data_IF_005081506345
#
_entry.id   IF_005081506345
#
_cell.length_a   1.000
_cell.length_b   1.000
_cell.length_c   1.000
_cell.angle_alpha   90.00
_cell.angle_beta   90.00
_cell.angle_gamma   90.00
#
_symmetry.space_group_name_H-M   'P 1'
#
loop_
_entity.id
_entity.type
_entity.pdbx_description
1 polymer ?
#
# COMPACT_ATOMS: atom_id res chain seq x y z
N UNK A 1 -20.16 -1.95 -6.03
CA UNK A 1 -19.65 -0.92 -6.31
C UNK A 1 -18.29 -0.72 -5.08
N UNK A 2 -17.97 -1.20 -4.05
CA UNK A 2 -16.80 -1.19 -3.10
C UNK A 2 -15.61 -1.78 -3.59
N UNK A 3 -15.94 -2.68 -4.51
CA UNK A 3 -14.55 -3.53 -5.54
C UNK A 3 -14.12 -2.75 -6.48
N UNK A 4 -14.87 -2.51 -7.46
CA UNK A 4 -14.94 -1.39 -8.09
C UNK A 4 -14.18 -0.13 -8.17
N UNK A 5 -14.83 0.88 -6.85
CA UNK A 5 -13.87 1.74 -5.89
C UNK A 5 -12.05 1.23 -6.18
N UNK A 6 -12.12 -0.02 -5.17
CA UNK A 6 -10.67 -0.19 -4.78
C UNK A 6 -10.04 -0.37 -6.42
N UNK A 7 -10.45 -1.01 -7.36
CA UNK A 7 -9.47 -1.31 -8.18
C UNK A 7 -9.37 -0.05 -9.20
N UNK A 8 -10.37 0.93 -9.30
CA UNK A 8 -9.73 2.49 -9.33
C UNK A 8 -9.07 3.36 -8.91
N UNK A 9 -9.32 3.12 -7.99
CA UNK A 9 -7.97 4.20 -6.41
C UNK A 9 -6.58 3.13 -6.91
N UNK A 10 -6.68 1.77 -7.04
CA UNK A 10 -5.39 0.98 -7.20
C UNK A 10 -5.11 1.32 -8.09
N UNK A 11 -5.29 1.38 -9.29
CA UNK A 11 -5.43 2.10 -10.52
C UNK A 11 -4.44 3.41 -11.04
N UNK A 12 -5.29 3.99 -10.28
CA UNK A 12 -5.35 5.54 -10.51
C UNK A 12 -3.84 5.83 -9.65
N UNK A 13 -3.61 4.64 -8.82
CA UNK A 13 -2.11 4.92 -7.80
C UNK A 13 -0.95 4.46 -8.72
N UNK A 14 -0.77 3.12 -9.19
CA UNK A 14 -0.25 2.69 -9.74
C UNK A 14 0.79 3.39 -11.11
N UNK A 15 -0.86 3.28 -11.95
CA UNK A 15 0.04 3.94 -13.16
C UNK A 15 0.55 5.50 -13.17
N UNK A 16 0.22 6.17 -11.86
CA UNK A 16 1.25 7.11 -12.51
C UNK A 16 2.72 6.59 -12.03
N UNK A 17 3.25 6.05 -10.88
CA UNK A 17 4.51 5.51 -10.14
C UNK A 17 4.64 4.70 -11.11
N UNK A 18 4.16 3.86 -11.92
CA UNK A 18 4.49 3.16 -13.29
C UNK A 18 5.15 3.81 -14.74
N UNK A 19 4.31 5.11 -14.57
CA UNK A 19 5.00 6.27 -16.22
C UNK A 19 6.19 6.62 -15.14
N UNK A 20 6.39 7.37 -14.07
CA UNK A 20 7.49 7.82 -13.43
C UNK A 20 8.57 7.31 -13.46
N UNK A 21 8.84 5.35 -13.23
CA UNK A 21 9.76 4.46 -13.69
C UNK A 21 10.06 4.32 -14.56
N UNK A 22 8.76 4.56 -16.05
CA UNK A 22 9.71 4.72 -17.41
C UNK A 22 11.34 5.62 -17.82
N UNK A 23 11.28 6.66 -16.93
CA UNK A 23 12.27 8.00 -16.83
C UNK A 23 13.43 6.78 -16.62
N UNK A 24 13.95 6.02 -15.28
CA UNK A 24 15.10 5.70 -14.94
C UNK A 24 14.85 4.55 -16.02
N UNK A 25 14.12 3.78 -16.25
CA UNK A 25 14.23 2.84 -17.34
C UNK A 25 14.93 3.20 -18.29
N UNK A 26 14.30 4.23 -19.23
CA UNK A 26 15.36 4.44 -20.74
C UNK A 26 16.39 4.60 -20.22
N UNK A 27 16.79 5.63 -19.14
CA UNK A 27 18.23 5.94 -18.71
C UNK A 27 19.30 4.78 -18.38
N UNK A 28 18.93 3.61 -17.33
CA UNK A 28 19.44 2.24 -17.61
C UNK A 28 19.69 1.50 -18.85
N UNK A 29 18.51 1.49 -19.83
CA UNK A 29 18.86 1.07 -20.85
C UNK A 29 19.75 1.56 -21.79
N UNK A 30 19.46 2.99 -21.97
CA UNK A 30 20.73 3.78 -22.86
C UNK A 30 22.27 3.63 -22.07
N UNK A 31 22.55 4.02 -21.07
CA UNK A 31 23.85 3.33 -20.31
C UNK A 31 24.37 2.08 -20.44
N UNK A 32 23.04 1.16 -20.08
CA UNK A 32 23.46 -0.37 -20.39
C UNK A 32 24.08 -0.52 -21.50
N UNK A 33 23.48 0.15 -22.74
CA UNK A 33 23.84 -0.06 -23.94
C UNK A 33 25.50 0.86 -24.27
N UNK A 34 25.42 1.57 -23.90
CA UNK A 34 26.79 2.67 -24.16
C UNK A 34 27.87 1.80 -23.25
N UNK A 35 27.83 1.30 -21.90
CA UNK A 35 28.54 0.49 -21.51
C UNK A 35 28.76 -1.22 -22.03
N UNK A 36 27.36 -1.55 -22.89
CA UNK A 36 28.15 -3.17 -23.39
C UNK A 36 26.96 -4.37 -22.76
N UNK A 37 26.58 -3.38 -21.46
CA UNK A 37 25.88 -4.74 -20.78
C UNK A 37 24.49 -4.67 -20.55
N UNK A 38 23.71 -5.74 -21.04
CA UNK A 38 22.63 -6.38 -20.51
C UNK A 38 21.43 -6.15 -19.90
N UNK A 39 20.53 -5.00 -20.10
CA UNK A 39 19.73 -4.91 -19.25
C UNK A 39 18.44 -5.36 -19.13
N UNK A 40 17.85 -5.78 -18.07
CA UNK A 40 16.54 -6.75 -18.19
C UNK A 40 15.63 -5.71 -18.13
N UNK A 41 14.77 -5.25 -19.30
CA UNK A 41 14.01 -4.05 -19.34
C UNK A 41 12.24 -4.55 -18.91
N UNK A 42 12.34 -5.86 -18.16
CA UNK A 42 10.88 -6.33 -17.68
C UNK A 42 11.48 -6.50 -16.70
N UNK A 43 12.54 -6.04 -15.65
CA UNK A 43 12.94 -5.65 -14.31
C UNK A 43 12.29 -4.79 -13.48
N UNK A 44 11.76 -3.47 -14.35
CA UNK A 44 11.23 -2.68 -13.82
C UNK A 44 9.81 -2.70 -13.51
N UNK A 45 8.91 -3.51 -14.26
CA UNK A 45 7.57 -4.21 -14.28
C UNK A 45 7.82 -5.59 -13.56
N UNK A 46 8.31 -6.39 -13.11
CA UNK A 46 8.26 -7.14 -12.22
C UNK A 46 8.55 -6.55 -10.88
N UNK A 47 9.31 -5.55 -10.86
CA UNK A 47 9.43 -5.08 -9.07
C UNK A 47 8.26 -3.86 -8.51
N UNK A 48 7.76 -3.49 -9.84
CA UNK A 48 6.45 -2.94 -9.50
C UNK A 48 5.63 -3.93 -9.06
N UNK A 49 5.04 -5.03 -9.75
CA UNK A 49 3.81 -6.07 -9.45
C UNK A 49 4.22 -6.54 -8.29
N UNK A 50 5.68 -6.85 -8.09
CA UNK A 50 5.87 -7.75 -6.87
C UNK A 50 6.26 -7.01 -5.52
N UNK A 51 6.93 -5.88 -5.84
CA UNK A 51 7.05 -4.93 -4.43
C UNK A 51 5.92 -3.97 -3.94
N UNK A 52 5.53 -3.16 -5.19
CA UNK A 52 4.90 -2.07 -4.75
C UNK A 52 3.57 -2.29 -4.63
N UNK A 53 3.02 -3.19 -5.62
CA UNK A 53 1.96 -3.16 -5.98
C UNK A 53 0.80 -3.96 -4.41
N UNK A 54 1.50 -4.96 -3.32
CA UNK A 54 1.16 -5.52 -2.40
C UNK A 54 0.82 -4.39 -1.14
N UNK A 55 2.02 -3.79 -1.41
CA UNK A 55 1.85 -2.72 -0.48
C UNK A 55 1.07 -1.46 -0.71
N UNK A 56 0.76 -0.92 -1.95
CA UNK A 56 -0.16 -0.06 -2.14
C UNK A 56 -1.62 -0.80 -2.16
N UNK A 57 -1.71 -1.80 -2.22
CA UNK A 57 -2.86 -2.46 -2.29
C UNK A 57 -3.35 -2.78 -0.41
N UNK A 58 -2.15 -3.38 0.20
CA UNK A 58 -2.13 -2.84 1.80
C UNK A 58 -2.78 -1.57 1.97
N UNK A 59 -1.84 -0.73 1.70
CA UNK A 59 -2.62 0.77 2.54
C UNK A 59 -3.68 1.34 1.75
N UNK A 60 -4.09 1.57 0.46
CA UNK A 60 -5.79 1.29 0.06
C UNK A 60 -6.38 0.70 1.20
N UNK A 61 -6.49 -0.96 1.40
CA UNK A 61 -7.27 -1.62 1.78
C UNK A 61 -7.76 -1.18 3.03
N UNK A 62 -6.75 -0.76 3.95
CA UNK A 62 -6.46 -0.27 5.01
C UNK A 62 -7.29 1.20 5.49
N UNK A 63 -6.83 2.06 4.10
CA UNK A 63 -7.56 3.24 4.61
C UNK A 63 -9.20 3.33 4.00
N UNK A 64 -9.66 1.98 3.26
CA UNK A 64 -11.15 1.67 2.69
C UNK A 64 -11.31 1.30 4.30
N UNK A 65 -10.93 0.38 4.87
CA UNK A 65 -11.48 -0.09 6.30
C UNK A 65 -11.89 0.54 7.13
N UNK A 66 -10.65 1.56 7.25
CA UNK A 66 -10.82 2.81 8.60
C UNK A 66 -11.76 3.72 8.08
N UNK A 67 -11.79 4.04 6.83
CA UNK A 67 -12.73 5.29 6.27
C UNK A 67 -14.23 4.75 6.60
N UNK A 68 -14.52 3.71 6.38
CA UNK A 68 -16.10 2.68 6.94
C UNK A 68 -15.79 2.50 8.46
N UNK A 69 -14.95 2.23 9.07
CA UNK A 69 -14.70 1.76 10.37
C UNK A 69 -15.27 2.94 11.38
N UNK A 70 -14.63 4.13 11.02
CA UNK A 70 -14.30 5.37 12.16
C UNK A 70 -14.39 6.70 11.57
N UNK A 71 -14.33 6.67 10.08
CA UNK A 71 -14.55 7.62 9.24
C UNK A 71 -13.14 8.46 8.65
N UNK A 72 -13.40 9.27 7.32
CA UNK A 72 -12.21 9.88 6.49
C UNK A 72 -11.39 10.53 7.39
N UNK A 73 -11.36 11.16 8.43
CA UNK A 73 -10.20 12.08 9.24
C UNK A 73 -9.48 11.32 10.01
N UNK A 74 -10.10 10.10 10.78
CA UNK A 74 -8.78 8.91 11.19
C UNK A 74 -8.89 8.28 10.73
N UNK A 75 -9.01 8.09 9.81
CA UNK A 75 -8.22 6.90 8.30
C UNK A 75 -7.33 7.61 8.06
N UNK A 76 -7.41 9.32 7.71
CA UNK A 76 -5.66 9.77 7.26
C UNK A 76 -4.95 10.02 8.38
N UNK A 77 -5.39 10.19 9.71
CA UNK A 77 -4.50 10.42 10.54
C UNK A 77 -3.85 8.83 11.07
N UNK A 78 -4.36 7.95 10.65
CA UNK A 78 -3.86 6.56 11.26
C UNK A 78 -2.95 6.05 9.90
N UNK A 79 -3.25 6.46 8.96
CA UNK A 79 -2.38 6.48 7.89
C UNK A 79 -1.12 7.15 7.56
N UNK A 80 -1.01 8.35 8.12
CA UNK A 80 0.41 9.45 8.54
C UNK A 80 0.84 8.24 9.55
N UNK A 81 0.50 8.15 10.72
CA UNK A 81 1.27 7.90 11.59
C UNK A 81 2.20 6.61 11.42
N UNK A 82 1.21 5.35 10.68
CA UNK A 82 1.64 4.59 9.77
C UNK A 82 3.14 4.19 8.95
N UNK A 83 2.80 5.65 8.08
CA UNK A 83 3.41 6.16 7.17
C UNK A 83 5.06 6.76 8.30
N UNK A 84 4.76 7.65 9.20
CA UNK A 84 5.78 7.80 9.74
C UNK A 84 6.67 6.58 10.72
N UNK A 85 5.54 5.83 11.21
CA UNK A 85 6.72 4.81 12.06
C UNK A 85 7.34 4.02 11.11
N UNK A 86 6.85 3.52 9.69
CA UNK A 86 7.98 3.12 8.65
C UNK A 86 8.79 3.52 8.23
N UNK A 87 8.55 4.85 8.23
CA UNK A 87 9.96 5.67 7.66
C UNK A 87 10.95 6.01 8.77
N UNK A 88 10.63 5.82 9.96
CA UNK A 88 11.31 6.14 11.49
C UNK A 88 11.97 4.73 11.64
N UNK A 89 11.34 4.01 11.58
CA UNK A 89 11.69 2.35 12.17
C UNK A 89 13.08 1.96 10.91
N UNK A 90 13.02 2.50 9.84
CA UNK A 90 13.48 2.46 8.42
C UNK A 90 14.94 2.92 8.48
N UNK A 91 15.30 4.28 9.42
CA UNK A 91 15.85 5.01 9.72
C UNK A 91 17.33 4.43 10.21
N UNK A 92 17.28 3.86 11.15
CA UNK A 92 17.93 3.26 12.27
C UNK A 92 18.66 2.28 11.68
N UNK A 93 17.87 1.46 11.22
CA UNK A 93 19.10 -0.27 10.71
C UNK A 93 18.58 -0.03 9.40
N UNK A 94 19.94 0.78 8.39
CA UNK A 94 19.93 0.86 7.27
C UNK A 94 20.07 -0.51 6.12
N UNK A 95 20.49 -1.34 6.99
CA UNK A 95 21.23 -2.48 6.17
C UNK A 95 20.34 -4.08 6.42
N UNK A 96 19.79 -4.86 5.81
CA UNK A 96 19.68 -6.00 5.97
C UNK A 96 17.94 -6.32 7.13
N UNK A 97 17.66 -5.28 7.72
CA UNK A 97 16.67 -5.34 8.35
C UNK A 97 15.28 -5.03 7.80
N UNK A 98 13.95 -6.10 7.47
CA UNK A 98 13.23 -5.97 5.87
C UNK A 98 12.03 -6.18 7.37
N UNK A 99 11.96 -7.37 8.12
CA UNK A 99 11.02 -7.10 9.05
C UNK A 99 9.77 -6.77 8.95
N UNK A 100 8.95 -6.12 9.78
CA UNK A 100 7.68 -5.82 9.49
C UNK A 100 7.57 -4.18 8.53
N UNK A 101 8.52 -3.88 8.29
CA UNK A 101 8.86 -2.52 7.40
C UNK A 101 7.49 -2.05 6.51
N UNK A 102 6.75 -1.30 6.06
CA UNK A 102 5.83 -1.34 5.11
C UNK A 102 6.86 -0.92 4.32
N UNK A 103 8.03 -0.34 4.15
CA UNK A 103 9.19 0.84 3.44
C UNK A 103 10.31 0.19 3.70
N UNK A 104 10.89 -1.06 3.52
CA UNK A 104 12.40 -1.50 3.41
C UNK A 104 13.28 -0.41 2.61
N UNK A 105 14.18 0.23 3.36
CA UNK A 105 15.36 0.81 2.63
C UNK A 105 16.91 0.14 2.16
N UNK A 106 16.96 0.33 1.13
CA UNK A 106 18.41 -0.15 1.00
C UNK A 106 19.66 0.97 0.15
N UNK A 107 19.81 1.94 0.52
CA UNK A 107 20.29 2.98 0.22
C UNK A 107 22.14 3.06 0.82
N UNK A 108 22.46 1.82 0.02
CA UNK A 108 24.12 1.38 0.20
C UNK A 108 24.49 1.25 -1.12
N UNK A 109 25.75 1.91 -1.56
CA UNK A 109 26.64 1.49 -2.53
C UNK A 109 26.75 -0.32 -2.97
N UNK A 110 26.58 -1.47 -2.28
CA UNK A 110 26.75 -2.58 -1.97
C UNK A 110 25.34 -2.90 -1.54
N UNK A 111 24.18 -2.68 -1.79
CA UNK A 111 22.85 -3.09 -2.00
C UNK A 111 22.58 -4.20 -2.52
N UNK A 112 22.93 -4.60 -3.46
CA UNK A 112 22.69 -5.54 -4.37
C UNK A 112 22.98 -7.14 -3.50
N UNK A 113 24.40 -6.93 -2.66
CA UNK A 113 24.79 -8.40 -2.03
C UNK A 113 23.76 -8.18 -0.80
N UNK A 114 23.42 -7.67 -0.25
CA UNK A 114 22.33 -7.36 0.90
C UNK A 114 21.30 -7.96 0.26
N UNK A 115 20.31 -6.94 -0.78
CA UNK A 115 19.12 -7.41 -1.01
C UNK A 115 19.19 -9.01 -1.38
N UNK A 116 19.94 -9.61 -1.95
CA UNK A 116 19.92 -10.85 -1.89
C UNK A 116 20.13 -11.75 -1.27
N UNK A 117 20.49 -11.34 -0.12
CA UNK A 117 21.19 -12.23 0.86
C UNK A 117 19.42 -12.36 1.94
N UNK A 118 18.76 -11.26 1.96
CA UNK A 118 17.12 -10.97 2.50
C UNK A 118 16.16 -11.07 1.63
N UNK A 119 16.67 -11.27 0.34
CA UNK A 119 15.24 -11.57 -0.42
C UNK A 119 14.22 -12.20 -0.13
N UNK A 120 14.46 -13.39 0.56
CA UNK A 120 13.10 -14.23 1.06
C UNK A 120 12.61 -13.82 2.31
N UNK A 121 13.01 -12.68 3.21
CA UNK A 121 13.02 -12.21 3.96
C UNK A 121 11.74 -10.94 3.54
N UNK A 122 11.72 -10.20 2.29
CA UNK A 122 11.48 -9.25 1.10
C UNK A 122 10.26 -9.69 0.69
N UNK A 123 10.26 -11.26 0.17
CA UNK A 123 9.25 -12.27 -0.30
C UNK A 123 7.89 -12.55 0.90
N UNK A 124 8.71 -13.10 2.04
CA UNK A 124 7.52 -13.04 2.84
C UNK A 124 6.86 -11.72 3.74
N UNK A 125 7.59 -10.38 3.45
CA UNK A 125 7.03 -9.21 4.10
C UNK A 125 5.71 -9.07 2.91
N UNK A 126 6.50 -9.13 1.60
CA UNK A 126 5.25 -8.75 0.16
C UNK A 126 3.71 -9.22 0.41
N UNK A 127 4.29 -10.99 0.87
CA UNK A 127 2.76 -11.93 1.18
C UNK A 127 2.24 -11.38 2.38
N UNK A 128 2.89 -11.37 3.28
CA UNK A 128 1.96 -10.33 4.70
C UNK A 128 1.18 -9.54 4.17
N UNK A 129 1.88 -8.45 3.70
CA UNK A 129 1.02 -7.28 3.61
C UNK A 129 0.16 -7.55 2.58
N UNK A 130 0.33 -8.48 1.34
CA UNK A 130 -0.77 -8.80 0.41
C UNK A 130 -2.27 -9.81 1.44
N UNK A 131 -1.70 -10.59 2.24
CA UNK A 131 -2.94 -10.68 2.76
C UNK A 131 -3.67 -10.33 3.76
N UNK A 132 -2.51 -9.24 4.88
CA UNK A 132 -3.51 -7.99 5.38
C UNK A 132 -4.43 -7.07 4.58
N UNK A 133 -4.07 -6.80 2.91
CA UNK A 133 -4.67 -5.86 2.08
C UNK A 133 -6.18 -6.72 2.15
N UNK A 134 -6.01 -8.21 1.39
CA UNK A 134 -7.03 -9.02 1.38
C UNK A 134 -8.28 -9.12 2.82
N UNK A 135 -7.36 -9.20 4.08
CA UNK A 135 -7.97 -8.97 5.08
C UNK A 135 -8.58 -7.39 5.03
N UNK A 136 -8.16 -7.00 5.45
CA UNK A 136 -8.93 -5.79 5.30
C UNK A 136 -9.72 -5.40 4.10
N UNK A 137 -10.14 -5.93 3.05
CA UNK A 137 -11.21 -5.95 1.97
C UNK A 137 -11.70 -6.27 2.46
N UNK A 138 -11.83 -7.54 2.85
CA UNK A 138 -13.00 -8.41 3.73
C UNK A 138 -13.79 -7.66 4.86
N UNK A 139 -13.04 -7.25 5.22
CA UNK A 139 -13.27 -6.41 6.60
C UNK A 139 -14.09 -5.14 6.35
N UNK A 140 -13.70 -4.38 5.57
CA UNK A 140 -14.43 -3.35 4.57
C UNK A 140 -16.36 -3.78 4.05
N UNK A 141 -15.97 -4.91 3.40
CA UNK A 141 -17.20 -5.40 2.77
C UNK A 141 -18.70 -5.87 3.80
N UNK A 142 -17.61 -6.23 4.72
CA UNK A 142 -18.28 -7.06 5.62
C UNK A 142 -19.20 -5.93 7.01
N UNK A 143 -18.05 -4.43 7.07
CA UNK A 143 -18.70 -3.54 7.92
C UNK A 143 -19.98 -2.62 6.97
N UNK A 144 -19.31 -2.38 5.78
CA UNK A 144 -20.35 -1.95 4.68
C UNK A 144 -21.44 -2.83 4.44
N UNK A 145 -21.55 -4.29 4.53
CA UNK A 145 -22.85 -4.99 4.95
C UNK A 145 -23.72 -4.42 6.14
N UNK A 146 -23.04 -4.70 6.95
CA UNK A 146 -23.60 -4.66 8.55
C UNK A 146 -24.31 -2.94 8.65
N UNK A 147 -24.05 -2.20 7.95
CA UNK A 147 -24.58 -0.83 8.07
C UNK A 147 -25.67 -0.41 6.77
N UNK A 148 -25.74 -1.16 6.10
CA UNK A 148 -26.61 -1.37 5.11
C UNK A 148 -27.88 -2.23 5.75
N UNK A 149 -27.57 -3.29 6.79
CA UNK A 149 -28.81 -4.02 7.38
C UNK A 149 -29.13 -3.11 8.43
N UNK A 150 -28.55 -1.70 8.75
CA UNK A 150 -29.02 -0.98 9.97
C UNK A 150 -28.41 -1.47 11.20
N UNK A 151 -27.56 -2.88 11.12
CA UNK A 151 -26.82 -3.41 12.83
C UNK A 151 -25.95 -2.27 12.98
N UNK A 152 -25.61 -1.41 12.39
CA UNK A 152 -24.49 -0.30 12.70
C UNK A 152 -24.48 0.88 12.92
N UNK A 153 -26.18 1.31 12.28
CA UNK A 153 -26.57 2.39 11.28
C UNK A 153 -27.55 3.07 12.67
N UNK A 154 -27.68 2.16 13.46
CA UNK A 154 -28.85 2.62 14.16
C UNK A 154 -28.83 4.08 14.89
N UNK A 155 -27.88 4.31 15.81
CA UNK A 155 -27.79 5.50 16.74
C UNK A 155 -28.05 6.79 16.29
N UNK A 156 -27.78 7.59 14.95
CA UNK A 156 -27.90 8.70 14.29
C UNK A 156 -29.25 9.53 13.49
N UNK A 157 -30.48 8.39 13.78
CA UNK A 157 -31.66 8.87 12.83
C UNK A 157 -32.60 9.08 14.50
N UNK A 158 -32.67 8.74 15.39
CA UNK A 158 -33.60 9.04 16.53
C UNK A 158 -33.45 11.22 16.88
N UNK A 159 -31.73 11.27 16.60
CA UNK A 159 -32.02 12.80 16.89
C UNK A 159 -32.90 13.63 16.21
N UNK A 160 -33.04 13.19 14.96
CA UNK A 160 -33.32 14.32 14.07
C UNK A 160 -35.34 14.66 14.03
N UNK A 161 -35.76 13.45 14.55
CA UNK A 161 -36.98 13.42 14.72
C UNK A 161 -37.46 14.19 15.96
N UNK A 162 -36.75 14.17 16.79
CA UNK A 162 -37.59 14.62 18.34
C UNK A 162 -37.64 16.03 18.09
N UNK A 163 -37.11 17.26 17.46
CA UNK A 163 -37.20 18.32 17.07
C UNK A 163 -37.76 18.98 16.04
N UNK A 164 -38.68 18.05 15.64
CA UNK A 164 -40.10 18.70 14.79
C UNK A 164 -41.21 18.43 14.97
N UNK A 165 -42.15 18.52 15.91
CA UNK A 165 -42.89 18.67 17.22
C UNK A 165 -42.74 19.16 18.63
N UNK A 166 -42.13 20.60 18.64
CA UNK A 166 -42.97 21.46 19.18
C UNK A 166 -43.05 22.81 18.40
#
# INVERSE_FOLDING_TARGET
>A
MLFRSYFSAMFLTIMPLFLLSLTPMLQCIYYGHQLGVSVDVLAFGKYILGWLLPETAFVLACGFFLSESVGGPAAILVQVVLWMVSISTGGTKLVGTVGWNLIPRFNNDQATDVWLSVFGQMVRNRLLYAGLALLFMAGTVFIYHMKRKGVLGGRGKNFIHRNRTL
#
